data_IF_193579702976
#
_entry.id   IF_193579702976
#
_cell.length_a   1.000
_cell.length_b   1.000
_cell.length_c   1.000
_cell.angle_alpha   90.00
_cell.angle_beta   90.00
_cell.angle_gamma   90.00
#
_symmetry.space_group_name_H-M   'P 1'
#
loop_
_entity.id
_entity.type
_entity.pdbx_description
1 polymer ?
#
# COMPACT_ATOMS: atom_id res chain seq x y z
N UNK A 1 -9.49 1.24 77.52
CA UNK A 1 -9.30 0.58 76.06
C UNK A 1 -9.49 1.25 74.52
N UNK A 2 -8.87 1.28 74.16
CA UNK A 2 -8.32 2.02 72.54
C UNK A 2 -9.61 2.42 72.05
N UNK A 3 -9.33 3.69 71.15
CA UNK A 3 -8.71 3.54 70.16
C UNK A 3 -9.64 3.82 68.98
N UNK A 4 -10.24 4.49 68.24
CA UNK A 4 -10.40 4.41 66.41
C UNK A 4 -9.71 5.51 65.87
N UNK A 5 -8.47 5.50 65.36
CA UNK A 5 -7.91 6.24 64.29
C UNK A 5 -8.63 5.78 62.64
N UNK A 6 -9.44 6.69 62.62
CA UNK A 6 -10.23 6.16 60.78
C UNK A 6 -8.37 6.33 59.93
N UNK A 7 -8.17 5.37 59.24
CA UNK A 7 -7.69 5.85 58.24
C UNK A 7 -8.36 5.84 57.00
N UNK A 8 -8.18 6.77 55.97
CA UNK A 8 -8.37 6.83 54.60
C UNK A 8 -7.78 6.06 53.86
N UNK A 9 -8.25 5.39 53.00
CA UNK A 9 -7.09 4.90 51.93
C UNK A 9 -7.58 5.30 50.50
N UNK A 10 -7.40 6.21 49.84
CA UNK A 10 -7.11 6.36 48.43
C UNK A 10 -6.88 5.48 47.60
N UNK A 11 -7.71 4.83 46.81
CA UNK A 11 -7.41 4.83 45.45
C UNK A 11 -6.83 4.97 44.86
N UNK A 12 -5.47 5.02 44.35
CA UNK A 12 -4.85 5.76 42.98
C UNK A 12 -5.00 4.95 41.27
N UNK A 13 -5.85 5.24 40.81
CA UNK A 13 -6.04 4.55 39.35
C UNK A 13 -5.16 4.83 38.63
N UNK A 14 -4.15 4.45 38.17
CA UNK A 14 -3.09 4.71 36.91
C UNK A 14 -3.64 4.32 36.17
N UNK A 15 -4.15 4.59 35.07
CA UNK A 15 -4.44 4.76 33.33
C UNK A 15 -3.38 3.73 33.39
N UNK A 16 -4.20 2.61 32.52
CA UNK A 16 -3.36 1.61 31.74
C UNK A 16 -3.57 1.73 30.64
N UNK A 17 -2.15 2.50 29.82
CA UNK A 17 -1.94 3.33 28.21
C UNK A 17 -1.69 1.84 27.82
N UNK A 18 -2.46 1.17 26.88
CA UNK A 18 -2.08 -0.12 26.02
C UNK A 18 -1.25 0.71 25.37
N UNK A 19 0.32 -0.24 24.52
CA UNK A 19 1.11 0.62 24.12
C UNK A 19 0.47 0.55 22.61
N UNK A 20 -0.48 1.82 21.69
CA UNK A 20 -0.39 1.73 20.51
C UNK A 20 0.54 0.45 19.78
N UNK A 21 0.12 -0.51 19.00
CA UNK A 21 1.36 -0.93 18.11
C UNK A 21 1.52 0.00 16.95
N UNK A 22 2.54 1.12 17.31
CA UNK A 22 3.12 1.78 15.91
C UNK A 22 3.82 0.53 15.37
N UNK A 23 3.72 0.52 13.79
CA UNK A 23 3.97 0.03 12.65
C UNK A 23 5.57 0.21 12.90
N UNK A 24 6.25 -1.01 13.51
CA UNK A 24 7.69 -1.72 13.77
C UNK A 24 8.06 -2.42 13.34
N UNK A 25 8.63 -2.32 11.85
CA UNK A 25 8.80 -3.71 11.36
C UNK A 25 10.09 -4.88 11.59
N UNK A 26 9.57 -4.91 13.15
CA UNK A 26 10.99 -6.18 13.15
C UNK A 26 9.98 -7.26 13.24
N UNK A 27 8.90 -7.57 12.82
CA UNK A 27 8.70 -9.02 13.07
C UNK A 27 7.03 -8.75 11.82
N UNK A 28 7.46 -8.78 10.15
CA UNK A 28 6.96 -8.70 9.29
C UNK A 28 6.28 -10.09 9.39
N UNK A 29 4.73 -10.42 9.63
CA UNK A 29 3.61 -11.94 9.62
C UNK A 29 3.91 -12.26 8.04
N UNK A 30 4.69 -12.99 7.76
CA UNK A 30 4.56 -13.58 6.39
C UNK A 30 3.86 -14.69 5.96
N UNK A 31 2.68 -14.63 5.57
CA UNK A 31 1.92 -15.12 5.13
C UNK A 31 2.10 -16.21 4.20
N UNK A 32 3.22 -15.71 3.18
CA UNK A 32 3.43 -16.68 2.22
C UNK A 32 4.89 -16.94 2.15
N UNK A 33 5.20 -18.10 2.42
CA UNK A 33 6.98 -18.67 2.10
C UNK A 33 7.59 -18.66 0.54
N UNK A 34 7.11 -18.22 -0.42
CA UNK A 34 7.41 -18.26 -1.37
C UNK A 34 9.00 -17.24 -1.75
N UNK A 35 9.90 -18.36 -2.11
CA UNK A 35 11.33 -17.66 -2.43
C UNK A 35 11.24 -15.93 -3.09
N UNK A 36 10.66 -16.19 -4.25
CA UNK A 36 10.40 -15.07 -5.19
C UNK A 36 9.72 -14.04 -4.30
N UNK A 37 9.14 -13.87 -3.01
CA UNK A 37 8.45 -12.82 -2.30
C UNK A 37 8.88 -11.47 -2.21
N UNK A 38 8.07 -10.18 -2.78
CA UNK A 38 9.19 -9.10 -2.69
C UNK A 38 8.02 -8.56 -1.47
N UNK A 39 8.47 -7.87 -0.43
CA UNK A 39 7.61 -7.01 0.26
C UNK A 39 7.71 -5.30 -0.26
N UNK A 40 6.96 -4.71 -0.37
CA UNK A 40 6.26 -3.28 -1.01
C UNK A 40 5.87 -2.53 -0.09
N UNK A 41 6.80 -1.58 0.40
CA UNK A 41 5.72 -0.08 1.02
C UNK A 41 4.72 0.17 0.47
N UNK A 42 3.80 0.75 0.94
CA UNK A 42 2.86 1.91 0.22
C UNK A 42 2.07 2.59 1.35
N UNK A 43 1.28 3.53 1.07
CA UNK A 43 0.48 4.83 1.30
C UNK A 43 -0.74 4.98 1.17
N UNK A 44 -1.81 5.10 2.16
CA UNK A 44 -3.03 5.14 2.32
C UNK A 44 -3.69 6.08 3.06
N UNK A 45 -4.45 7.56 2.70
CA UNK A 45 -4.98 8.48 3.04
C UNK A 45 -5.83 8.11 4.44
N UNK A 46 -6.29 7.07 4.29
CA UNK A 46 -7.70 6.42 5.05
C UNK A 46 -7.96 4.91 4.86
N UNK A 47 -7.41 4.57 5.90
CA UNK A 47 -7.21 2.67 6.11
C UNK A 47 -8.36 2.27 6.51
N UNK A 48 -9.84 3.01 6.51
CA UNK A 48 -10.99 2.95 7.72
C UNK A 48 -11.83 1.82 6.90
N UNK A 49 -12.56 1.38 6.89
CA UNK A 49 -13.60 0.03 6.14
C UNK A 49 -14.23 1.37 5.27
N UNK A 50 -15.08 1.14 4.08
CA UNK A 50 -16.06 1.27 3.26
C UNK A 50 -15.51 3.12 3.25
N UNK A 51 -14.55 3.70 3.50
CA UNK A 51 -14.49 4.82 3.19
C UNK A 51 -13.43 5.01 1.68
N UNK A 52 -13.38 6.31 1.40
CA UNK A 52 -12.28 6.51 0.16
C UNK A 52 -11.37 7.04 0.38
N UNK A 53 -10.20 6.36 -0.18
CA UNK A 53 -8.92 6.90 0.13
C UNK A 53 -8.21 6.79 -1.21
N UNK A 54 -7.18 7.56 -0.87
CA UNK A 54 -5.66 7.76 -1.66
C UNK A 54 -4.56 6.29 -1.71
N UNK A 55 -4.69 5.29 -2.24
CA UNK A 55 -3.86 4.24 -2.27
C UNK A 55 -2.62 4.72 -2.93
N UNK A 56 -1.21 4.79 -2.59
CA UNK A 56 -0.46 5.02 -3.41
C UNK A 56 1.13 3.95 -3.39
N UNK A 57 0.99 2.93 -4.57
CA UNK A 57 1.87 1.64 -4.04
C UNK A 57 2.92 2.19 -4.84
N UNK A 58 4.76 2.06 -4.18
CA UNK A 58 5.57 2.21 -4.05
C UNK A 58 6.17 1.46 -4.57
N UNK A 59 7.05 1.62 -6.27
CA UNK A 59 7.99 0.27 -6.52
C UNK A 59 9.35 0.61 -6.67
N UNK A 60 10.11 0.32 -5.79
CA UNK A 60 11.70 1.22 -5.64
C UNK A 60 12.23 0.33 -6.83
N UNK A 61 13.80 1.25 -7.07
CA UNK A 61 14.39 1.18 -7.98
C UNK A 61 15.04 -0.29 -8.04
N UNK A 62 15.30 -0.66 -6.79
CA UNK A 62 15.83 -2.13 -6.20
C UNK A 62 15.12 -3.27 -7.12
N UNK A 63 13.52 -2.84 -7.00
CA UNK A 63 12.80 -4.26 -7.09
C UNK A 63 12.66 -4.35 -8.41
N UNK A 64 13.49 -3.40 -9.38
CA UNK A 64 13.41 -3.30 -10.88
C UNK A 64 14.30 -3.70 -11.50
N UNK A 65 14.33 -4.81 -12.31
CA UNK A 65 15.96 -5.13 -13.09
C UNK A 65 15.31 -4.44 -14.46
N UNK A 66 14.47 -4.30 -14.92
CA UNK A 66 14.81 -3.35 -16.56
C UNK A 66 14.09 -2.63 -16.63
N UNK A 67 13.84 -1.67 -17.52
CA UNK A 67 12.92 -0.90 -17.88
C UNK A 67 11.23 -0.98 -17.99
N UNK A 68 10.27 -0.19 -17.84
CA UNK A 68 9.02 -1.18 -17.82
C UNK A 68 8.12 -0.51 -19.43
N UNK A 69 8.09 -1.18 -19.94
CA UNK A 69 6.78 -0.96 -21.25
C UNK A 69 4.98 -0.88 -20.81
N UNK A 70 5.13 -1.90 -19.71
CA UNK A 70 3.73 -2.22 -18.78
C UNK A 70 3.82 -2.49 -17.27
N UNK A 71 3.00 -2.27 -16.85
CA UNK A 71 2.64 -2.29 -15.30
C UNK A 71 1.42 -2.69 -15.53
N UNK A 72 1.34 -3.74 -14.52
CA UNK A 72 -0.05 -4.54 -14.14
C UNK A 72 -0.31 -4.23 -12.41
N UNK A 73 -1.08 -3.70 -12.08
CA UNK A 73 -1.32 -3.90 -10.58
C UNK A 73 -2.91 -5.19 -10.73
N UNK A 74 -2.87 -5.83 -9.41
CA UNK A 74 -3.70 -7.18 -8.95
C UNK A 74 -4.00 -6.74 -7.89
N UNK A 75 -5.30 -6.11 -7.63
CA UNK A 75 -6.05 -6.79 -6.73
C UNK A 75 -6.26 -8.07 -5.53
N UNK A 76 -6.11 -8.67 -4.83
CA UNK A 76 -6.98 -9.84 -4.29
C UNK A 76 -8.36 -9.91 -4.39
N UNK A 77 -8.77 -10.73 -4.95
CA UNK A 77 -10.40 -10.98 -5.63
C UNK A 77 -11.46 -10.82 -4.42
N UNK A 78 -10.34 -11.08 -2.97
CA UNK A 78 -11.49 -11.04 -1.82
C UNK A 78 -11.73 -9.43 -1.59
N UNK A 79 -11.34 -8.47 -2.15
CA UNK A 79 -10.96 -7.15 -2.21
C UNK A 79 -12.06 -6.92 -2.72
N UNK A 80 -12.52 -7.21 -3.79
CA UNK A 80 -14.36 -7.08 -4.82
C UNK A 80 -15.41 -7.32 -3.94
N UNK A 81 -15.34 -8.84 -3.59
CA UNK A 81 -16.15 -10.25 -3.21
C UNK A 81 -16.41 -8.97 -1.80
N UNK A 82 -15.49 -8.05 -1.14
CA UNK A 82 -16.32 -7.15 0.16
C UNK A 82 -16.57 -5.58 -0.43
N UNK A 83 -16.72 -5.14 -1.61
CA UNK A 83 -17.78 -4.10 -2.09
C UNK A 83 -15.99 -3.01 -2.01
N UNK A 84 -14.53 -3.35 -2.12
CA UNK A 84 -13.70 -2.86 -2.41
C UNK A 84 -13.85 -2.24 -3.80
N UNK A 85 -13.49 -1.00 -3.98
CA UNK A 85 -13.86 -0.74 -5.68
C UNK A 85 -12.12 0.02 -6.01
N UNK A 86 -11.30 0.10 -6.94
CA UNK A 86 -10.70 1.03 -7.92
C UNK A 86 -11.31 1.86 -8.63
N UNK A 87 -10.83 3.27 -8.63
CA UNK A 87 -11.27 4.01 -9.69
C UNK A 87 -10.29 3.85 -10.60
N UNK A 88 -10.15 3.50 -11.70
CA UNK A 88 -9.46 2.94 -13.12
C UNK A 88 -9.29 4.29 -13.64
N UNK A 89 -9.61 5.31 -13.59
CA UNK A 89 -9.72 7.23 -14.33
C UNK A 89 -8.79 7.77 -13.43
N UNK A 90 -8.73 7.74 -12.00
CA UNK A 90 -7.66 8.31 -11.54
C UNK A 90 -6.76 7.48 -11.19
N UNK A 91 -5.98 6.60 -11.98
CA UNK A 91 -5.04 5.80 -11.78
C UNK A 91 -3.68 6.92 -12.17
N UNK A 92 -2.44 6.94 -11.72
CA UNK A 92 -1.33 8.17 -11.83
C UNK A 92 -0.11 7.62 -11.83
N UNK A 93 0.82 7.59 -12.24
CA UNK A 93 2.43 6.97 -11.99
C UNK A 93 3.11 7.94 -12.22
N UNK A 94 3.49 8.08 -10.69
CA UNK A 94 4.64 9.14 -10.54
C UNK A 94 6.20 8.50 -10.35
N UNK A 95 7.24 9.74 -10.40
CA UNK A 95 8.20 9.50 -10.13
C UNK A 95 9.00 10.59 -9.19
N UNK A 96 10.00 10.14 -8.61
CA UNK A 96 10.43 10.99 -8.11
C UNK A 96 9.80 11.30 -6.44
N UNK A 97 8.79 10.80 -6.23
CA UNK A 97 8.26 10.93 -5.05
C UNK A 97 8.86 10.99 -3.75
N UNK A 98 9.18 11.95 -3.12
CA UNK A 98 9.88 12.57 -1.89
C UNK A 98 8.23 12.46 -0.68
N UNK A 99 8.58 11.63 0.05
CA UNK A 99 8.37 11.73 1.53
C UNK A 99 8.53 12.79 2.05
N UNK A 100 7.54 13.77 2.72
CA UNK A 100 7.69 14.62 3.19
C UNK A 100 7.72 14.94 4.74
N UNK A 101 7.81 13.59 5.23
CA UNK A 101 8.50 14.00 6.93
C UNK A 101 8.12 12.11 6.98
N UNK A 102 8.99 11.54 8.05
CA UNK A 102 9.02 10.23 8.54
C UNK A 102 7.82 9.45 9.42
N UNK A 103 6.61 10.70 9.74
CA UNK A 103 5.55 10.37 10.82
C UNK A 103 4.63 9.49 9.63
N UNK A 104 3.88 8.41 10.44
CA UNK A 104 2.89 7.90 9.74
C UNK A 104 1.88 8.90 9.01
N UNK A 105 1.11 8.69 8.27
CA UNK A 105 0.28 9.69 7.73
C UNK A 105 0.33 10.84 6.62
N UNK A 106 2.05 10.92 6.61
CA UNK A 106 2.61 12.64 5.78
C UNK A 106 1.90 12.00 3.96
N UNK A 107 1.68 13.17 3.50
CA UNK A 107 1.57 13.33 2.21
C UNK A 107 2.52 13.10 1.70
N UNK A 108 2.40 11.53 0.54
CA UNK A 108 4.04 11.36 -0.68
C UNK A 108 3.39 12.25 -1.55
N UNK A 109 4.48 13.05 -2.66
CA UNK A 109 4.38 14.05 -3.25
C UNK A 109 5.47 13.36 -4.62
N UNK A 110 4.65 13.00 -5.63
CA UNK A 110 5.86 13.31 -6.69
C UNK A 110 5.70 14.29 -6.88
N UNK A 111 7.30 14.29 -7.68
CA UNK A 111 8.18 15.63 -8.55
C UNK A 111 6.92 15.83 -9.82
N UNK A 112 6.98 14.83 -10.25
CA UNK A 112 6.22 14.56 -11.82
C UNK A 112 5.49 13.22 -12.03
N UNK A 113 4.55 13.33 -12.88
CA UNK A 113 3.92 12.21 -13.47
C UNK A 113 4.48 11.94 -15.15
N UNK A 114 4.62 10.35 -15.21
CA UNK A 114 4.30 9.74 -16.63
C UNK A 114 3.18 10.02 -16.98
N UNK A 115 3.37 10.63 -18.51
CA UNK A 115 1.81 10.76 -19.69
C UNK A 115 1.62 9.09 -19.42
N UNK A 116 0.67 8.74 -19.60
CA UNK A 116 -0.20 7.23 -19.90
C UNK A 116 -0.35 7.18 -21.10
N UNK A 117 -0.49 6.52 -21.84
CA UNK A 117 -1.07 6.01 -23.72
C UNK A 117 -2.61 5.13 -22.65
N UNK A 118 -2.26 4.17 -22.02
CA UNK A 118 -3.42 3.70 -21.63
C UNK A 118 -4.02 3.69 -20.78
N UNK A 119 -5.02 3.14 -20.06
CA UNK A 119 -4.97 2.37 -18.39
C UNK A 119 -6.43 1.54 -18.91
N UNK A 120 -6.28 0.03 -18.37
CA UNK A 120 -7.30 -0.84 -19.03
C UNK A 120 -7.68 -1.63 -17.44
N UNK A 121 -8.87 -1.69 -17.66
CA UNK A 121 -9.61 -2.82 -16.62
C UNK A 121 -9.18 -4.11 -17.36
N UNK A 122 -8.32 -5.39 -17.20
CA UNK A 122 -8.56 -6.47 -17.21
C UNK A 122 -9.35 -7.69 -17.09
N UNK A 123 -10.10 -7.13 -15.63
CA UNK A 123 -11.04 -8.05 -14.97
C UNK A 123 -11.27 -7.17 -13.72
N UNK A 124 -11.48 -7.99 -12.90
CA UNK A 124 -12.14 -7.36 -11.15
C UNK A 124 -10.92 -7.14 -10.61
N UNK A 125 -10.46 -6.15 -10.22
CA UNK A 125 -9.26 -5.57 -9.62
C UNK A 125 -7.64 -5.94 -10.34
N UNK A 126 -7.80 -5.81 -11.56
CA UNK A 126 -7.23 -6.09 -12.68
C UNK A 126 -6.71 -4.71 -13.38
N UNK A 127 -5.81 -4.33 -13.24
CA UNK A 127 -5.50 -2.63 -13.77
C UNK A 127 -4.13 -2.84 -14.67
N UNK A 128 -4.40 -2.66 -16.17
CA UNK A 128 -2.82 -2.68 -16.29
C UNK A 128 -2.86 -0.79 -17.12
N UNK A 129 -1.38 -0.62 -16.71
CA UNK A 129 -1.08 1.08 -16.95
C UNK A 129 -0.27 0.81 -17.71
N UNK A 130 -0.33 1.61 -19.24
CA UNK A 130 0.73 1.52 -20.20
C UNK A 130 1.07 3.02 -20.62
N UNK A 131 2.33 3.86 -19.96
CA UNK A 131 3.27 4.67 -20.20
C UNK A 131 3.05 5.22 -22.06
N UNK A 132 3.03 6.30 -22.15
CA UNK A 132 3.72 6.66 -23.90
C UNK A 132 5.01 6.15 -24.09
N UNK A 133 5.88 6.33 -22.98
CA UNK A 133 7.71 6.05 -23.13
C UNK A 133 7.57 4.90 -21.97
N UNK A 134 8.59 4.18 -22.26
CA UNK A 134 9.59 3.50 -21.07
C UNK A 134 9.96 3.45 -20.51
N UNK A 135 9.14 3.41 -18.89
CA UNK A 135 9.84 3.84 -17.91
C UNK A 135 10.85 3.54 -17.46
N UNK A 136 12.43 4.44 -17.22
CA UNK A 136 13.57 4.34 -17.10
C UNK A 136 13.83 3.34 -15.53
N UNK A 137 14.78 2.90 -15.64
CA UNK A 137 15.67 1.62 -14.27
C UNK A 137 15.87 2.29 -12.78
N UNK A 138 16.30 3.78 -13.50
CA UNK A 138 16.62 4.17 -12.47
C UNK A 138 15.78 4.74 -11.14
N UNK A 139 14.74 4.99 -11.91
CA UNK A 139 13.93 5.77 -10.41
C UNK A 139 13.03 5.12 -9.57
N UNK A 140 12.38 5.38 -8.57
CA UNK A 140 11.34 5.41 -7.85
C UNK A 140 9.90 5.79 -8.15
N UNK A 141 9.35 4.60 -8.71
CA UNK A 141 8.01 5.38 -8.83
C UNK A 141 7.13 4.51 -8.39
N UNK A 142 5.29 5.13 -7.87
CA UNK A 142 4.78 5.14 -7.16
C UNK A 142 3.45 5.30 -8.17
N UNK A 143 2.21 4.32 -8.16
CA UNK A 143 1.24 4.09 -8.49
C UNK A 143 0.53 4.48 -7.99
N UNK A 144 -0.45 5.94 -7.99
CA UNK A 144 -1.69 6.37 -7.18
C UNK A 144 -2.57 6.22 -7.93
N UNK A 145 -3.37 5.61 -7.02
CA UNK A 145 -4.84 5.11 -7.27
C UNK A 145 -5.93 5.66 -6.17
N UNK A 146 -7.25 6.26 -6.37
CA UNK A 146 -8.47 6.23 -5.88
C UNK A 146 -9.10 5.11 -5.51
N UNK A 147 -9.06 4.44 -4.15
CA UNK A 147 -10.10 3.53 -4.28
C UNK A 147 -11.17 3.21 -2.87
N UNK A 148 -11.96 2.96 -3.11
CA UNK A 148 -13.20 2.70 -2.00
C UNK A 148 -12.34 1.68 -1.17
N UNK A 149 -12.51 1.54 0.16
CA UNK A 149 -12.15 0.27 1.00
C UNK A 149 -12.85 -0.40 1.47
N UNK A 150 -12.66 -1.56 1.28
CA UNK A 150 -13.66 -2.90 1.87
C UNK A 150 -14.77 -2.82 2.49
N UNK A 151 -15.72 -3.73 2.64
CA UNK A 151 -16.55 -3.62 3.85
C UNK A 151 -15.67 -3.92 5.25
N UNK A 152 -14.73 -5.05 4.88
CA UNK A 152 -14.40 -5.99 6.19
C UNK A 152 -12.78 -5.48 6.30
N UNK A 153 -12.34 -5.42 7.16
CA UNK A 153 -11.32 -5.25 7.99
C UNK A 153 -10.18 -5.91 7.87
N UNK A 154 -8.86 -5.66 7.61
CA UNK A 154 -7.75 -7.01 7.76
C UNK A 154 -6.86 -6.18 6.53
N UNK A 155 -5.71 -7.22 6.05
CA UNK A 155 -5.03 -7.21 5.24
C UNK A 155 -5.47 -7.94 3.79
N UNK A 156 -5.08 -6.88 2.96
CA UNK A 156 -5.45 -7.24 0.97
C UNK A 156 -4.06 -6.72 0.70
N UNK A 157 -3.57 -8.06 0.01
CA UNK A 157 -2.20 -8.33 -0.49
C UNK A 157 -2.50 -7.65 -2.65
N UNK A 158 -1.64 -6.57 -2.84
CA UNK A 158 -1.98 -6.04 -4.38
C UNK A 158 -0.82 -6.39 -4.55
N UNK A 159 -0.27 -7.12 -6.16
CA UNK A 159 0.50 -7.74 -6.95
C UNK A 159 0.61 -6.81 -7.71
N UNK A 160 2.30 -6.65 -7.88
CA UNK A 160 2.59 -5.96 -9.23
C UNK A 160 3.68 -6.93 -10.28
N UNK A 161 3.23 -6.79 -11.11
CA UNK A 161 3.79 -7.33 -12.44
C UNK A 161 4.02 -6.17 -13.62
N UNK A 162 5.28 -6.34 -13.95
CA UNK A 162 5.87 -5.60 -15.30
C UNK A 162 6.52 -6.17 -16.77
N UNK A 163 6.22 -5.70 -17.40
CA UNK A 163 6.91 -6.22 -19.13
C UNK A 163 8.23 -5.20 -19.12
N UNK A 164 9.04 -5.74 -19.73
CA UNK A 164 10.17 -5.19 -20.23
C UNK A 164 10.26 -5.18 -21.50
N UNK A 165 11.00 -4.28 -22.75
CA UNK A 165 11.37 -4.71 -23.63
C UNK A 165 11.87 -5.46 -24.53
N UNK A 166 11.81 -6.30 -25.19
CA UNK A 166 12.18 -7.65 -25.96
C UNK A 166 11.73 -8.28 -26.76
N UNK A 167 11.77 -9.54 -27.19
CA UNK A 167 10.91 -10.70 -28.14
C UNK A 167 9.95 -11.29 -27.68
N UNK A 168 9.72 -11.07 -25.64
CA UNK A 168 8.84 -11.81 -24.83
C UNK A 168 8.25 -11.16 -24.05
N UNK A 169 7.13 -10.58 -24.08
CA UNK A 169 6.38 -9.50 -23.61
C UNK A 169 5.69 -10.16 -22.43
N UNK A 170 6.28 -11.48 -21.44
CA UNK A 170 5.49 -11.50 -20.58
C UNK A 170 5.39 -11.18 -18.99
N UNK A 171 4.71 -10.25 -18.53
CA UNK A 171 4.54 -10.05 -17.60
C UNK A 171 5.33 -10.48 -16.44
N UNK A 172 6.29 -10.03 -15.82
CA UNK A 172 7.34 -11.02 -15.07
C UNK A 172 6.89 -9.90 -13.13
N UNK A 173 6.60 -10.41 -12.08
CA UNK A 173 6.40 -10.06 -10.71
C UNK A 173 7.14 -9.24 -10.19
N UNK A 174 7.03 -7.75 -9.75
CA UNK A 174 7.91 -7.08 -9.61
C UNK A 174 7.84 -7.05 -7.76
N UNK A 175 6.46 -7.68 -7.00
CA UNK A 175 6.26 -7.40 -5.46
C UNK A 175 4.72 -7.68 -5.40
N UNK A 176 4.94 -7.10 -3.94
CA UNK A 176 3.35 -7.19 -3.13
C UNK A 176 3.26 -6.55 -2.75
N UNK A 177 2.11 -5.65 -2.05
CA UNK A 177 1.98 -4.49 -1.45
C UNK A 177 0.96 -4.99 -0.63
N UNK A 178 1.19 -5.34 0.99
CA UNK A 178 0.11 -5.99 1.73
C UNK A 178 -0.39 -4.33 2.61
N UNK A 179 -1.94 -4.14 1.83
CA UNK A 179 -2.64 -3.00 2.35
C UNK A 179 -3.44 -3.26 3.59
N UNK A 180 -3.59 -2.43 4.30
CA UNK A 180 -4.20 -3.05 5.97
C UNK A 180 -5.67 -1.79 5.44
N UNK A 181 -6.69 -2.59 5.98
CA UNK A 181 -7.61 -1.70 6.25
C UNK A 181 -8.41 -1.83 7.73
N UNK A 182 -8.67 -0.91 8.21
CA UNK A 182 -8.78 -1.11 9.73
C UNK A 182 -10.93 -0.56 9.81
#
# INVERSE_FOLDING_TARGET
MNRFLALAAGLVLVPWSAPSLAQTSLLEFRWSQDPGYVSLDYRISNNRARRRSSLKLILPTKARKHAILELTVRAPEIFEKWRGKINVDSVKLGYNCIQKSVFAGTKTRCEDYFTLSEVTELGPGVIRITPDAPIPQAETIVVELKIRNPTTTGFYQFNGYATAPGQVQIPTYQGSWLVEID
#
